data_IF_689823872241
#
_entry.id   IF_689823872241
#
_cell.length_a   1.000
_cell.length_b   1.000
_cell.length_c   1.000
_cell.angle_alpha   90.00
_cell.angle_beta   90.00
_cell.angle_gamma   90.00
#
_symmetry.space_group_name_H-M   'P 1'
#
loop_
_entity.id
_entity.type
_entity.pdbx_description
1 polymer ?
#
# COMPACT_ATOMS: atom_id res chain seq x y z
N UNK A 1 -4.92 -30.07 19.84
CA UNK A 1 -4.77 -29.94 18.49
C UNK A 1 -4.16 -28.44 17.96
N UNK A 2 -1.96 -28.61 17.81
CA UNK A 2 -1.78 -27.18 17.35
C UNK A 2 -1.92 -27.17 16.21
N UNK A 3 -2.65 -26.65 15.25
CA UNK A 3 -2.29 -25.77 14.59
C UNK A 3 -1.13 -25.28 13.85
N UNK A 4 -0.47 -25.99 13.12
CA UNK A 4 0.66 -25.69 12.41
C UNK A 4 0.49 -24.70 11.17
N UNK A 5 0.31 -23.36 11.76
CA UNK A 5 0.60 -22.29 10.88
C UNK A 5 1.71 -22.76 9.85
N UNK A 6 0.87 -23.75 8.85
CA UNK A 6 2.25 -23.80 7.66
C UNK A 6 2.54 -22.65 6.82
N UNK A 7 3.96 -22.29 7.42
CA UNK A 7 4.57 -21.06 7.42
C UNK A 7 4.29 -20.21 6.04
N UNK A 8 3.22 -19.30 6.01
CA UNK A 8 2.62 -18.69 5.25
C UNK A 8 3.55 -17.57 4.96
N UNK A 9 4.35 -17.69 3.79
CA UNK A 9 5.31 -16.82 2.91
C UNK A 9 5.01 -15.01 3.57
N UNK A 10 3.99 -14.60 3.85
CA UNK A 10 3.65 -13.63 4.07
C UNK A 10 3.97 -13.11 5.58
N UNK A 11 4.02 -14.38 6.75
CA UNK A 11 4.75 -14.47 8.04
C UNK A 11 6.01 -14.19 7.89
N UNK A 12 6.94 -14.65 6.97
CA UNK A 12 8.41 -14.45 7.09
C UNK A 12 8.79 -12.98 6.34
N UNK A 13 8.06 -11.98 5.97
CA UNK A 13 7.81 -10.62 5.80
C UNK A 13 8.37 -9.65 6.98
N UNK A 14 9.35 -9.16 7.12
CA UNK A 14 9.52 -7.75 8.00
C UNK A 14 8.06 -7.39 8.43
N UNK A 15 7.69 -6.99 9.61
CA UNK A 15 6.66 -6.36 10.43
C UNK A 15 5.99 -5.02 9.28
N UNK A 16 6.92 -4.58 9.01
CA UNK A 16 6.78 -2.97 8.31
C UNK A 16 5.92 -3.64 7.17
N UNK A 17 6.71 -4.33 6.69
CA UNK A 17 5.96 -4.69 4.54
C UNK A 17 4.71 -5.29 4.99
N UNK A 18 4.48 -6.18 5.88
CA UNK A 18 3.35 -7.09 6.48
C UNK A 18 2.19 -5.53 6.83
N UNK A 19 2.40 -4.79 7.48
CA UNK A 19 1.69 -3.84 7.83
C UNK A 19 1.53 -2.87 7.00
N UNK A 20 2.37 -3.06 5.61
CA UNK A 20 1.72 -1.95 4.45
C UNK A 20 0.60 -2.65 3.43
N UNK A 21 1.40 -4.26 3.56
CA UNK A 21 0.17 -4.88 2.47
C UNK A 21 -0.86 -4.86 3.19
N UNK A 22 -1.23 -5.63 4.75
CA UNK A 22 -2.42 -5.89 5.31
C UNK A 22 -3.22 -4.53 4.74
N UNK A 23 -2.50 -2.98 5.00
CA UNK A 23 -3.60 -1.46 5.32
C UNK A 23 -4.05 -1.61 4.06
N UNK A 24 -3.30 -1.79 2.98
CA UNK A 24 -3.46 -1.97 1.08
C UNK A 24 -4.68 -3.31 1.27
N UNK A 25 -4.49 -3.97 1.64
CA UNK A 25 -5.79 -4.95 1.31
C UNK A 25 -6.91 -4.74 2.13
N UNK A 26 -6.71 -3.92 3.26
CA UNK A 26 -7.90 -4.15 4.24
C UNK A 26 -8.72 -2.63 3.88
N UNK A 27 -8.19 -1.87 3.08
CA UNK A 27 -8.12 -0.79 3.13
C UNK A 27 -8.18 0.53 4.21
N UNK A 28 -7.50 -0.37 5.44
CA UNK A 28 -7.51 0.01 6.63
C UNK A 28 -6.00 0.85 6.74
N UNK A 29 -5.89 1.99 7.12
CA UNK A 29 -4.94 2.47 7.87
C UNK A 29 -4.71 4.05 7.76
N UNK A 30 -3.51 4.98 7.56
CA UNK A 30 -3.45 6.21 7.67
C UNK A 30 -3.62 6.85 6.09
N UNK A 31 -4.96 6.39 5.53
CA UNK A 31 -5.61 6.95 4.23
C UNK A 31 -6.95 8.05 4.52
N UNK A 32 -6.91 8.60 3.83
CA UNK A 32 -7.95 9.65 3.75
C UNK A 32 -9.22 9.83 3.97
N UNK A 33 -9.83 8.51 3.41
CA UNK A 33 -11.13 7.95 3.24
C UNK A 33 -11.30 7.42 5.02
N UNK A 34 -10.49 6.82 5.60
CA UNK A 34 -10.75 6.66 7.22
C UNK A 34 -10.53 7.53 8.21
N UNK A 35 -9.56 8.79 8.11
CA UNK A 35 -9.54 9.52 8.68
C UNK A 35 -10.74 11.08 8.78
N UNK A 36 -11.51 10.90 7.57
CA UNK A 36 -12.66 11.86 7.31
C UNK A 36 -13.49 11.01 8.03
N UNK A 37 -13.53 9.36 7.79
CA UNK A 37 -14.82 9.37 8.49
C UNK A 37 -14.94 8.98 10.27
N UNK A 38 -13.54 9.32 10.81
CA UNK A 38 -13.64 8.97 12.15
C UNK A 38 -12.92 9.93 12.89
N UNK A 39 -11.93 11.25 12.47
CA UNK A 39 -11.15 11.44 12.27
C UNK A 39 -10.94 13.13 11.58
N UNK A 40 -12.43 14.18 11.16
CA UNK A 40 -12.29 14.80 10.62
C UNK A 40 -11.12 16.12 11.24
N UNK A 41 -10.50 16.85 10.01
CA UNK A 41 -9.42 17.71 10.28
C UNK A 41 -8.13 17.67 11.12
N UNK A 42 -7.87 16.30 11.46
CA UNK A 42 -6.97 16.01 12.31
C UNK A 42 -5.92 15.43 11.55
N UNK A 43 -5.53 14.85 10.35
CA UNK A 43 -4.53 14.50 9.83
C UNK A 43 -4.46 15.10 7.96
N UNK A 44 -2.92 15.25 8.40
CA UNK A 44 -2.80 16.02 6.81
C UNK A 44 -3.17 14.29 5.52
N UNK A 45 -3.76 14.35 5.21
CA UNK A 45 -4.01 13.75 4.03
C UNK A 45 -3.81 13.44 2.33
N UNK A 46 -3.04 14.54 2.27
CA UNK A 46 -2.10 15.02 1.06
C UNK A 46 -1.25 14.04 0.92
N UNK A 47 -0.51 13.43 0.03
CA UNK A 47 0.89 12.73 -0.41
C UNK A 47 1.46 14.16 -0.87
N UNK A 48 2.94 14.04 -0.87
CA UNK A 48 3.37 15.33 -1.32
C UNK A 48 3.68 15.54 -2.64
N UNK A 49 2.91 14.60 -3.55
CA UNK A 49 2.53 14.50 -4.96
C UNK A 49 1.15 15.63 -5.07
N UNK A 50 0.45 15.96 -3.91
CA UNK A 50 -0.47 16.77 -4.20
C UNK A 50 -1.51 16.09 -4.31
N UNK A 51 -2.20 15.13 -3.96
CA UNK A 51 -3.43 14.15 -4.20
C UNK A 51 -3.40 13.75 -2.83
N UNK A 52 -4.81 13.31 -2.49
CA UNK A 52 -5.21 12.48 -1.30
C UNK A 52 -4.58 11.27 -1.17
N UNK A 53 -3.95 10.56 -0.03
CA UNK A 53 -3.41 9.59 -0.03
C UNK A 53 -4.69 8.18 0.00
N UNK A 54 -4.59 7.36 -0.69
CA UNK A 54 -5.20 5.82 -0.88
C UNK A 54 -4.43 4.87 -0.36
N UNK A 55 -4.93 3.75 -0.33
CA UNK A 55 -4.17 2.14 0.01
C UNK A 55 -3.65 2.23 -1.32
N UNK A 56 -4.34 2.56 -3.09
CA UNK A 56 -3.69 1.71 -4.11
C UNK A 56 -2.96 3.46 -4.70
N UNK A 57 -2.56 4.44 -4.16
CA UNK A 57 -2.07 5.75 -4.57
C UNK A 57 -0.69 5.87 -5.17
N UNK A 58 0.03 4.67 -4.60
CA UNK A 58 1.48 4.56 -5.00
C UNK A 58 1.81 3.85 -6.38
N UNK A 59 0.70 3.38 -7.04
CA UNK A 59 0.58 2.56 -8.42
C UNK A 59 0.25 4.31 -8.99
N UNK A 60 0.10 5.20 -8.99
CA UNK A 60 -0.43 6.22 -9.72
C UNK A 60 0.22 7.89 -9.43
N UNK A 61 0.63 7.46 -8.21
CA UNK A 61 1.60 8.59 -7.58
C UNK A 61 2.83 9.25 -8.51
N UNK A 62 3.18 10.69 -9.35
CA UNK A 62 4.10 11.04 -9.69
C UNK A 62 5.41 11.23 -9.03
N UNK A 63 5.15 10.98 -7.79
CA UNK A 63 6.35 10.72 -7.18
C UNK A 63 7.74 9.84 -7.30
N UNK A 64 6.38 8.46 -7.44
CA UNK A 64 6.94 7.74 -7.76
C UNK A 64 7.92 7.18 -9.30
N UNK A 65 8.87 6.78 -9.41
CA UNK A 65 10.06 6.57 -10.31
C UNK A 65 9.69 5.54 -11.23
N UNK A 66 9.77 6.26 -12.99
CA UNK A 66 9.01 5.31 -13.67
C UNK A 66 9.79 3.47 -13.62
N UNK A 67 10.35 3.10 -13.02
CA UNK A 67 11.28 2.28 -13.20
C UNK A 67 10.40 1.26 -11.83
N UNK A 68 10.07 2.20 -11.11
CA UNK A 68 9.43 1.48 -9.84
C UNK A 68 7.84 0.94 -10.25
N UNK A 69 7.25 1.81 -11.39
CA UNK A 69 5.78 1.90 -11.33
C UNK A 69 5.10 0.11 -12.51
N UNK A 70 4.15 0.01 -11.40
CA UNK A 70 3.73 -1.18 -11.98
C UNK A 70 3.05 -1.11 -13.15
N UNK A 71 2.81 -1.61 -13.99
CA UNK A 71 2.32 -1.80 -15.39
C UNK A 71 0.79 -2.30 -15.02
N UNK A 72 -0.18 -1.09 -15.31
CA UNK A 72 -1.56 -1.29 -14.82
C UNK A 72 -2.69 -1.26 -16.15
N UNK A 73 -2.15 -1.17 -17.42
CA UNK A 73 -3.04 -1.21 -18.45
C UNK A 73 -3.14 -2.93 -18.94
N UNK A 74 -4.32 -3.27 -19.74
CA UNK A 74 -5.41 -2.89 -19.65
C UNK A 74 -6.39 -2.16 -18.63
N UNK A 75 -6.81 -3.08 -17.46
CA UNK A 75 -7.40 -3.18 -16.44
C UNK A 75 -6.79 -2.65 -15.86
N UNK A 76 -6.69 -1.93 -14.62
CA UNK A 76 -6.07 -1.11 -13.49
C UNK A 76 -6.34 -2.07 -12.39
N UNK A 77 -7.90 -2.16 -11.85
CA UNK A 77 -8.07 -2.77 -10.47
C UNK A 77 -7.86 -4.49 -10.66
N UNK A 78 -8.40 -4.93 -11.86
CA UNK A 78 -7.66 -6.17 -12.17
C UNK A 78 -5.80 -6.08 -11.82
N UNK A 79 -5.13 -5.51 -12.08
CA UNK A 79 -3.51 -5.63 -12.18
C UNK A 79 -3.60 -5.42 -10.86
N UNK A 80 -4.22 -4.27 -9.82
CA UNK A 80 -3.73 -3.79 -8.88
C UNK A 80 -4.20 -5.14 -7.74
N UNK A 81 -5.96 -5.98 -8.13
CA UNK A 81 -6.04 -6.82 -7.30
C UNK A 81 -5.21 -8.28 -7.60
N UNK A 82 -4.19 -7.88 -8.64
CA UNK A 82 -3.49 -9.30 -8.60
C UNK A 82 -1.72 -8.83 -7.90
N UNK A 83 -1.67 -7.83 -7.99
CA UNK A 83 -0.43 -7.28 -7.68
C UNK A 83 -0.21 -7.30 -5.95
N UNK A 84 -1.79 -7.08 -4.99
CA UNK A 84 -2.32 -6.84 -3.85
C UNK A 84 -2.56 -8.59 -3.32
N UNK A 85 -2.77 -9.12 -4.21
CA UNK A 85 -3.21 -10.57 -3.73
C UNK A 85 -1.43 -11.81 -3.95
N UNK A 86 -1.59 -12.30 -5.37
CA UNK A 86 -0.64 -13.18 -5.86
C UNK A 86 0.98 -12.39 -5.96
N UNK A 87 1.04 -11.19 -6.44
CA UNK A 87 1.83 -10.84 -6.46
C UNK A 87 2.66 -9.59 -5.22
N UNK A 88 2.57 -9.79 -4.69
CA UNK A 88 2.53 -8.72 -3.38
C UNK A 88 3.84 -8.01 -3.01
N UNK A 89 5.14 -9.19 -3.84
CA UNK A 89 6.61 -8.55 -3.84
C UNK A 89 6.72 -7.58 -4.85
N UNK A 90 6.07 -7.19 -5.88
CA UNK A 90 5.92 -6.27 -6.42
C UNK A 90 5.44 -5.48 -6.32
N UNK A 91 4.33 -5.16 -4.75
CA UNK A 91 3.60 -4.28 -4.28
C UNK A 91 4.86 -3.65 -2.80
N UNK A 92 5.58 -4.64 -2.21
CA UNK A 92 6.43 -3.98 -1.42
C UNK A 92 7.61 -3.59 -1.56
N UNK A 93 7.92 -3.71 -2.84
CA UNK A 93 8.61 -3.37 -3.50
C UNK A 93 8.70 -1.37 -3.64
N UNK A 94 7.65 -1.24 -4.21
CA UNK A 94 6.99 0.22 -4.49
C UNK A 94 6.63 0.81 -2.87
N UNK A 95 6.16 -0.01 -1.86
CA UNK A 95 5.50 0.39 -0.85
C UNK A 95 6.77 0.78 -0.29
N UNK A 96 7.94 0.20 -0.12
CA UNK A 96 9.09 0.56 0.76
C UNK A 96 9.46 1.54 -0.03
N UNK A 97 9.79 1.51 -1.44
CA UNK A 97 10.30 3.54 -1.71
C UNK A 97 9.17 4.73 -1.33
N UNK A 98 7.76 4.34 -1.78
CA UNK A 98 6.93 5.09 -1.26
C UNK A 98 6.59 6.00 0.21
N UNK A 99 6.74 4.69 0.99
CA UNK A 99 6.72 5.07 2.86
C UNK A 99 8.00 5.71 2.99
N UNK A 100 9.19 5.00 2.50
CA UNK A 100 10.23 5.93 3.13
C UNK A 100 10.87 7.04 2.42
N UNK A 101 10.47 7.37 1.36
CA UNK A 101 10.84 8.42 0.40
C UNK A 101 10.12 9.31 -0.49
N UNK A 102 8.81 9.04 0.07
CA UNK A 102 7.21 9.75 -0.33
C UNK A 102 6.50 10.35 1.12
N UNK A 103 5.84 9.34 1.05
CA UNK A 103 4.96 9.60 2.68
C UNK A 103 5.94 9.00 3.47
N UNK A 104 6.20 9.86 4.41
CA UNK A 104 7.58 9.50 5.64
C UNK A 104 6.62 9.38 6.88
N UNK A 105 5.22 9.39 6.90
CA UNK A 105 4.16 8.87 7.42
C UNK A 105 4.02 7.75 8.26
N UNK A 106 4.59 6.81 7.06
CA UNK A 106 4.66 5.28 8.17
C UNK A 106 6.17 4.91 7.96
#
# INVERSE_FOLDING_TARGET
MAAELRKLPELALLRRHLGYLLAARSQHGDFADYHERLHPGQATLECPCGRQTSPTHLFYCRKVPHHLRARLTPDPETAIGRILGRSYKVYLRIANFYYTKINKRY
#
